data_IF_731829304161
#
_entry.id   IF_731829304161
#
_cell.length_a   1.000
_cell.length_b   1.000
_cell.length_c   1.000
_cell.angle_alpha   90.00
_cell.angle_beta   90.00
_cell.angle_gamma   90.00
#
_symmetry.space_group_name_H-M   'P 1'
#
loop_
_entity.id
_entity.type
_entity.pdbx_description
1 polymer ?
#
# COMPACT_ATOMS: atom_id res chain seq x y z
N UNK A 1 -9.22 0.77 -6.91
CA UNK A 1 -8.99 1.86 -6.51
C UNK A 1 -7.83 2.62 -7.66
N UNK A 2 -6.43 3.50 -7.51
CA UNK A 2 -5.60 3.73 -8.17
C UNK A 2 -4.36 4.05 -7.54
N UNK A 3 -4.27 3.05 -6.41
CA UNK A 3 -2.98 2.56 -5.31
C UNK A 3 -2.34 1.58 -5.35
N UNK A 4 -1.32 0.89 -4.48
CA UNK A 4 -0.52 0.02 -4.26
C UNK A 4 -0.91 -1.17 -4.37
N UNK A 5 -2.41 -1.13 -4.01
CA UNK A 5 -3.09 -2.74 -3.86
C UNK A 5 -3.50 -3.20 -4.69
N UNK A 6 -3.86 -1.87 -5.73
CA UNK A 6 -4.71 -2.44 -6.91
C UNK A 6 -3.17 -2.98 -7.78
N UNK A 7 -1.70 -2.20 -7.63
CA UNK A 7 -0.85 -2.05 -8.28
C UNK A 7 -0.26 -3.75 -8.46
N UNK A 8 -0.28 -4.05 -7.18
CA UNK A 8 0.01 -5.64 -6.85
C UNK A 8 -0.82 -5.85 -7.16
N UNK A 9 -2.10 -6.59 -7.05
CA UNK A 9 -3.36 -7.60 -7.49
C UNK A 9 -2.82 -7.39 -9.30
N UNK A 10 -2.63 -6.23 -9.75
CA UNK A 10 -1.93 -6.48 -11.60
C UNK A 10 -0.67 -7.22 -11.37
N UNK A 11 0.17 -6.96 -10.71
CA UNK A 11 1.43 -7.40 -10.98
C UNK A 11 1.32 -9.63 -10.66
N UNK A 12 0.68 -9.40 -9.60
CA UNK A 12 0.17 -11.04 -9.09
C UNK A 12 -0.56 -11.77 -10.19
N UNK A 13 -1.71 -11.33 -10.85
CA UNK A 13 -2.23 -11.42 -12.10
C UNK A 13 -1.41 -12.18 -12.78
N UNK A 14 -0.09 -11.06 -13.41
CA UNK A 14 0.76 -10.93 -14.30
C UNK A 14 1.48 -12.51 -14.06
N UNK A 15 1.83 -12.34 -12.80
CA UNK A 15 2.89 -13.82 -12.23
C UNK A 15 1.99 -14.94 -12.29
N UNK A 16 0.39 -15.12 -12.43
CA UNK A 16 -0.70 -16.24 -11.97
C UNK A 16 0.09 -16.59 -13.97
N UNK A 17 -0.59 -15.53 -14.65
CA UNK A 17 -0.35 -15.74 -16.26
C UNK A 17 0.95 -16.15 -16.60
N UNK A 18 1.93 -15.92 -16.40
CA UNK A 18 3.29 -16.37 -16.65
C UNK A 18 3.18 -17.51 -16.06
N UNK A 19 3.15 -18.20 -15.42
CA UNK A 19 2.97 -19.44 -14.63
C UNK A 19 1.82 -20.56 -15.46
N UNK A 20 0.96 -19.92 -16.07
CA UNK A 20 0.11 -21.01 -16.87
C UNK A 20 0.19 -21.26 -18.33
N UNK A 21 0.67 -22.46 -18.43
CA UNK A 21 0.95 -23.19 -19.05
C UNK A 21 -0.19 -24.00 -20.16
N UNK A 22 -1.18 -23.46 -19.89
CA UNK A 22 -2.45 -23.93 -20.91
C UNK A 22 -2.10 -22.54 -21.75
N UNK A 23 -2.44 -21.23 -21.66
CA UNK A 23 -2.66 -20.41 -21.97
C UNK A 23 -1.23 -19.50 -21.47
N UNK A 24 0.12 -19.47 -21.70
CA UNK A 24 0.95 -18.34 -21.20
C UNK A 24 0.91 -17.06 -21.62
N UNK A 25 1.03 -15.90 -20.86
CA UNK A 25 1.33 -14.86 -21.22
C UNK A 25 2.78 -14.30 -21.99
N UNK A 26 2.73 -13.85 -22.74
CA UNK A 26 3.78 -13.34 -23.66
C UNK A 26 4.56 -12.25 -22.90
N UNK A 27 5.77 -12.94 -23.00
CA UNK A 27 7.06 -12.68 -21.83
C UNK A 27 7.73 -10.68 -22.04
N UNK A 28 7.30 -10.49 -23.67
CA UNK A 28 7.55 -9.05 -23.66
C UNK A 28 6.13 -8.26 -23.16
N UNK A 29 5.31 -8.27 -23.32
CA UNK A 29 4.11 -7.94 -22.46
C UNK A 29 4.72 -8.18 -21.08
N UNK A 30 4.50 -8.93 -20.42
CA UNK A 30 5.21 -9.30 -19.23
C UNK A 30 5.90 -8.07 -18.73
N UNK A 31 7.25 -7.98 -19.25
CA UNK A 31 8.23 -7.29 -19.16
C UNK A 31 7.62 -5.41 -19.21
N UNK A 32 6.78 -5.28 -20.46
CA UNK A 32 6.21 -3.85 -20.25
C UNK A 32 5.23 -3.47 -19.12
N UNK A 33 4.61 -4.63 -18.52
CA UNK A 33 3.68 -4.12 -17.85
C UNK A 33 5.02 -4.38 -16.14
N UNK A 34 5.71 -4.53 -15.88
CA UNK A 34 6.85 -4.64 -15.36
C UNK A 34 7.39 -3.53 -14.85
N UNK A 35 7.91 -2.64 -16.06
CA UNK A 35 8.59 -1.35 -16.34
C UNK A 35 7.54 -0.15 -15.85
N UNK A 36 6.01 -0.57 -16.50
CA UNK A 36 5.48 0.87 -16.29
C UNK A 36 4.67 0.49 -14.51
N UNK A 37 4.91 -0.50 -13.96
CA UNK A 37 4.67 -0.78 -13.28
C UNK A 37 5.60 -0.15 -11.88
N UNK A 38 7.08 -0.22 -12.39
CA UNK A 38 8.24 0.25 -11.35
C UNK A 38 8.41 1.93 -12.00
N UNK A 39 7.91 2.42 -13.04
CA UNK A 39 7.65 3.89 -12.96
C UNK A 39 6.52 4.48 -12.01
N UNK A 40 5.85 3.74 -11.59
CA UNK A 40 4.57 4.14 -10.74
C UNK A 40 4.76 4.19 -9.40
N UNK A 41 5.26 3.38 -9.17
CA UNK A 41 7.23 2.93 -8.15
C UNK A 41 7.53 3.93 -7.68
N UNK A 42 8.49 4.34 -8.56
CA UNK A 42 9.26 5.67 -8.32
C UNK A 42 8.83 6.88 -8.56
N UNK A 43 7.18 7.28 -8.93
CA UNK A 43 6.23 8.23 -9.10
C UNK A 43 6.09 8.48 -7.21
N UNK A 44 6.18 7.22 -6.99
CA UNK A 44 5.01 6.94 -5.13
C UNK A 44 6.30 7.16 -4.24
N UNK A 45 7.56 6.59 -4.85
CA UNK A 45 8.86 7.39 -3.81
C UNK A 45 9.15 8.69 -3.54
N UNK A 46 8.64 9.69 -4.64
CA UNK A 46 9.18 10.77 -4.75
C UNK A 46 7.61 11.23 -3.76
N UNK A 47 6.67 10.76 -3.68
CA UNK A 47 5.45 11.25 -2.85
C UNK A 47 6.06 11.36 -1.56
N UNK A 48 6.63 10.39 -0.89
CA UNK A 48 6.59 9.53 -0.26
C UNK A 48 8.12 10.59 0.85
N UNK A 49 8.95 10.90 0.04
CA UNK A 49 9.86 11.66 -0.14
C UNK A 49 9.34 13.04 0.27
N UNK A 50 8.49 14.03 -0.18
CA UNK A 50 7.77 14.73 -0.24
C UNK A 50 7.01 14.59 0.80
N UNK A 51 6.07 13.73 1.75
CA UNK A 51 5.64 13.60 2.92
C UNK A 51 6.35 14.05 4.09
N UNK A 52 7.57 13.13 4.24
CA UNK A 52 9.25 13.35 5.32
C UNK A 52 9.07 14.23 5.52
N UNK A 53 9.36 15.25 3.59
CA UNK A 53 10.33 16.55 4.22
C UNK A 53 9.08 17.53 4.90
N UNK A 54 7.62 17.80 4.15
CA UNK A 54 7.13 18.47 4.54
C UNK A 54 6.15 18.38 6.09
N UNK A 55 6.60 16.96 6.98
CA UNK A 55 5.97 16.74 7.70
C UNK A 55 4.41 15.96 7.86
N UNK A 56 4.08 15.55 6.43
CA UNK A 56 2.73 14.44 6.36
C UNK A 56 3.07 13.05 6.35
N UNK A 57 1.93 12.76 7.13
CA UNK A 57 2.02 11.40 7.86
C UNK A 57 0.93 10.37 6.42
N UNK A 58 0.97 10.89 5.45
CA UNK A 58 -0.18 10.17 4.33
C UNK A 58 0.81 10.33 2.93
N UNK A 59 0.42 9.77 2.11
CA UNK A 59 0.35 9.44 0.52
C UNK A 59 -0.92 9.01 0.48
N UNK A 60 -1.64 9.90 -1.02
CA UNK A 60 -2.57 8.87 -1.26
C UNK A 60 -2.39 8.10 -2.28
N UNK A 61 -0.66 6.83 -2.47
CA UNK A 61 -0.95 5.76 -3.32
C UNK A 61 -0.56 5.17 -1.88
N UNK A 62 0.07 4.78 -1.32
CA UNK A 62 0.40 4.33 0.24
C UNK A 62 -0.97 4.67 1.20
N UNK A 63 -1.95 4.10 1.60
CA UNK A 63 -3.21 4.05 2.17
C UNK A 63 -2.80 3.22 3.34
N UNK A 64 -2.05 3.57 4.81
CA UNK A 64 -2.42 3.09 5.85
C UNK A 64 -4.15 3.01 6.42
N UNK A 65 -4.10 1.60 5.87
CA UNK A 65 -5.75 1.31 6.78
C UNK A 65 -5.71 0.91 8.29
N UNK A 66 -5.48 2.42 8.43
CA UNK A 66 -5.55 2.39 10.17
C UNK A 66 -6.71 1.83 10.77
N UNK A 67 -5.88 0.39 11.89
CA UNK A 67 -7.28 -0.28 12.35
C UNK A 67 -8.42 0.51 13.20
N UNK A 68 -9.86 0.60 12.56
CA UNK A 68 -10.63 1.46 13.70
C UNK A 68 -10.90 0.74 15.01
N UNK A 69 -9.52 -0.34 15.20
CA UNK A 69 -10.49 0.07 16.73
C UNK A 69 -10.42 0.73 17.04
N UNK A 70 -11.39 1.49 17.86
CA UNK A 70 -11.71 2.18 18.71
C UNK A 70 -11.06 1.73 20.32
N UNK A 71 -10.02 2.75 20.17
CA UNK A 71 -9.26 2.27 21.57
C UNK A 71 -10.65 1.91 22.43
N UNK A 72 -10.09 1.45 23.55
CA UNK A 72 -11.45 0.97 24.56
C UNK A 72 -11.55 2.24 25.16
N UNK A 73 -12.58 3.21 25.57
CA UNK A 73 -12.29 4.00 26.12
C UNK A 73 -11.99 3.75 27.46
N UNK A 74 -10.75 4.69 27.93
CA UNK A 74 -10.10 4.02 28.96
C UNK A 74 -11.02 4.40 30.61
N UNK A 75 -11.95 3.63 31.11
CA UNK A 75 -12.30 3.69 32.33
C UNK A 75 -11.18 4.23 33.14
N UNK A 76 -11.24 5.28 33.57
CA UNK A 76 -10.86 6.90 34.53
C UNK A 76 -10.56 5.96 35.98
N UNK A 77 -9.66 5.20 36.27
CA UNK A 77 -9.17 4.88 37.78
C UNK A 77 -9.05 5.81 38.62
N UNK A 78 -10.67 6.47 39.08
CA UNK A 78 -10.21 7.14 40.00
C UNK A 78 -9.35 7.15 41.69
N UNK A 79 -8.05 6.95 41.81
CA UNK A 79 -7.60 6.67 43.10
C UNK A 79 -8.19 8.24 44.01
N UNK A 80 -9.24 7.47 44.56
CA UNK A 80 -9.34 8.62 46.13
C UNK A 80 -8.65 7.99 47.19
N UNK A 81 -7.42 8.93 46.81
CA UNK A 81 -6.71 9.03 48.16
C UNK A 81 -7.60 9.82 49.69
N UNK A 82 -7.79 8.92 50.49
CA UNK A 82 -8.38 9.00 51.52
C UNK A 82 -7.52 9.95 52.43
N UNK A 83 -8.11 11.23 52.75
CA UNK A 83 -7.55 11.85 53.83
C UNK A 83 -8.50 11.77 54.80
#
# INVERSE_FOLDING_TARGET
>A
MNDVNDLREILFDTLKDLRNEERPMDIDRAKAVSDVAQTIINTAKIEIDHAKITGSSSSSFITEEKPTGKLPTGSGYVHKLRG
#
